data_IF_593635233056
#
_entry.id   IF_593635233056
#
_cell.length_a   1.000
_cell.length_b   1.000
_cell.length_c   1.000
_cell.angle_alpha   90.00
_cell.angle_beta   90.00
_cell.angle_gamma   90.00
#
_symmetry.space_group_name_H-M   'P 1'
#
loop_
_entity.id
_entity.type
_entity.pdbx_description
1 polymer ?
#
# COMPACT_ATOMS: atom_id res chain seq x y z
N UNK A 1 2.08 52.34 39.76
CA UNK A 1 2.43 52.54 37.96
C UNK A 1 2.18 51.40 37.55
N UNK A 2 1.16 51.67 36.72
CA UNK A 2 0.94 50.12 35.91
C UNK A 2 -0.57 50.61 34.85
N UNK A 3 -0.71 51.72 34.69
CA UNK A 3 -2.04 52.56 33.88
C UNK A 3 -1.67 52.49 32.21
N UNK A 4 -0.44 52.68 31.98
CA UNK A 4 -0.44 53.27 30.96
C UNK A 4 -0.37 52.33 29.52
N UNK A 5 0.19 51.10 29.53
CA UNK A 5 0.02 50.35 28.71
C UNK A 5 -1.40 49.90 27.52
N UNK A 6 -2.04 50.07 28.58
CA UNK A 6 -3.63 49.88 28.22
C UNK A 6 -4.05 50.73 27.54
N UNK A 7 -4.03 52.09 27.43
CA UNK A 7 -4.35 53.27 26.36
C UNK A 7 -3.55 53.69 25.13
N UNK A 8 -2.45 52.98 25.54
CA UNK A 8 -1.82 53.12 23.65
C UNK A 8 -2.52 52.00 23.66
N UNK A 9 -3.04 50.55 23.38
CA UNK A 9 -3.96 49.87 22.33
C UNK A 9 -4.41 50.61 21.62
N UNK A 10 -5.21 51.49 22.18
CA UNK A 10 -6.54 52.04 21.47
C UNK A 10 -6.72 52.84 20.13
N UNK A 11 -5.07 53.19 19.62
CA UNK A 11 -5.33 53.91 18.65
C UNK A 11 -4.30 53.20 17.72
N UNK A 12 -4.39 51.72 17.66
CA UNK A 12 -3.69 50.88 16.51
C UNK A 12 -4.61 51.13 15.63
N UNK A 13 -4.52 51.30 14.11
CA UNK A 13 -5.62 51.14 12.57
C UNK A 13 -5.72 49.88 12.62
N UNK A 14 -7.51 50.08 12.38
CA UNK A 14 -8.34 49.08 12.61
C UNK A 14 -7.58 47.45 11.55
N UNK A 15 -6.73 47.83 10.79
CA UNK A 15 -5.95 46.40 9.91
C UNK A 15 -5.22 45.71 10.64
N UNK A 16 -4.26 46.74 11.94
CA UNK A 16 -3.53 45.49 12.53
C UNK A 16 -4.42 44.84 13.42
N UNK A 17 -5.28 45.47 14.20
CA UNK A 17 -6.13 44.72 14.80
C UNK A 17 -6.63 43.37 14.31
N UNK A 18 -7.46 43.83 12.83
CA UNK A 18 -7.34 42.46 11.93
C UNK A 18 -6.69 41.08 11.65
N UNK A 19 -5.40 42.38 11.35
CA UNK A 19 -4.15 41.65 11.29
C UNK A 19 -3.80 40.37 12.36
N UNK A 20 -3.88 41.15 13.28
CA UNK A 20 -3.76 40.57 14.77
C UNK A 20 -4.67 39.09 14.73
N UNK A 21 -5.98 39.54 14.75
CA UNK A 21 -6.94 38.78 14.71
C UNK A 21 -7.16 37.11 14.14
N UNK A 22 -6.84 37.49 12.91
CA UNK A 22 -6.30 36.55 11.59
C UNK A 22 -4.95 35.49 12.38
N UNK A 23 -4.39 36.12 12.59
CA UNK A 23 -2.89 35.79 13.02
C UNK A 23 -2.96 34.80 14.04
N UNK A 24 -3.79 34.75 15.10
CA UNK A 24 -4.25 34.01 16.14
C UNK A 24 -5.24 32.97 15.69
N UNK A 25 -6.17 33.29 14.93
CA UNK A 25 -6.81 32.25 14.10
C UNK A 25 -6.02 31.43 13.34
N UNK A 26 -4.62 31.80 12.60
CA UNK A 26 -4.48 30.39 11.67
C UNK A 26 -3.73 29.62 12.79
N UNK A 27 -2.80 30.39 14.02
CA UNK A 27 -1.96 29.68 14.85
C UNK A 27 -3.12 28.65 15.48
N UNK A 28 -3.96 29.43 15.92
CA UNK A 28 -5.35 28.29 16.53
C UNK A 28 -6.29 27.41 15.77
N UNK A 29 -5.92 27.53 15.03
CA UNK A 29 -6.63 26.23 13.43
C UNK A 29 -5.22 25.45 12.96
N UNK A 30 -3.84 25.67 12.80
CA UNK A 30 -2.98 24.75 13.09
C UNK A 30 -2.78 23.82 13.90
N UNK A 31 -2.74 24.94 15.54
CA UNK A 31 -2.70 23.90 16.22
C UNK A 31 -3.79 22.69 16.44
N UNK A 32 -5.31 22.93 16.10
CA UNK A 32 -5.96 22.71 15.96
C UNK A 32 -5.53 21.10 14.95
N UNK A 33 -5.37 20.92 13.73
CA UNK A 33 -5.05 20.28 13.25
C UNK A 33 -3.70 19.57 13.60
N UNK A 34 -3.18 19.79 13.97
CA UNK A 34 -1.83 18.90 14.39
C UNK A 34 -2.49 18.19 15.94
N UNK A 35 -3.61 19.04 16.43
CA UNK A 35 -3.71 18.32 17.51
C UNK A 35 -4.93 16.66 17.33
N UNK A 36 -5.62 16.88 16.09
CA UNK A 36 -6.08 15.85 15.15
C UNK A 36 -5.44 14.73 14.57
N UNK A 37 -4.31 15.36 13.70
CA UNK A 37 -3.24 14.35 13.66
C UNK A 37 -2.83 13.50 14.71
N UNK A 38 -2.55 13.99 15.69
CA UNK A 38 -1.56 13.54 16.60
C UNK A 38 -2.73 12.04 17.40
N UNK A 39 -4.06 12.40 17.71
CA UNK A 39 -4.99 11.94 17.85
C UNK A 39 -5.39 10.65 16.70
N UNK A 40 -5.02 11.20 15.73
CA UNK A 40 -5.33 10.18 14.10
C UNK A 40 -4.30 8.71 14.52
N UNK A 41 -3.31 9.33 14.55
CA UNK A 41 -2.11 8.68 14.42
C UNK A 41 -1.88 7.79 16.16
N UNK A 42 -2.22 8.20 17.10
CA UNK A 42 -2.59 7.18 18.39
C UNK A 42 -4.01 6.38 18.36
N UNK A 43 -4.84 6.85 17.56
CA UNK A 43 -6.04 6.15 17.27
C UNK A 43 -5.39 4.56 16.31
N UNK A 44 -4.65 5.01 14.71
CA UNK A 44 -4.48 4.04 14.48
C UNK A 44 -3.63 3.33 14.87
N UNK A 45 -2.67 3.28 15.78
CA UNK A 45 -1.65 2.55 16.36
C UNK A 45 -1.87 1.54 17.20
N UNK A 46 -3.32 2.44 17.76
CA UNK A 46 -3.77 1.25 18.41
C UNK A 46 -4.77 0.48 18.41
N UNK A 47 -5.19 0.68 16.79
CA UNK A 47 -6.33 -0.46 16.09
C UNK A 47 -5.45 -1.42 15.53
N UNK A 48 -4.03 -0.80 14.98
CA UNK A 48 -2.93 -1.90 14.48
C UNK A 48 -2.47 -3.55 15.64
N UNK A 49 -3.21 -2.87 17.15
CA UNK A 49 -2.43 -3.99 18.21
C UNK A 49 -3.53 -4.55 17.96
N UNK A 50 -5.17 -3.68 18.40
CA UNK A 50 -6.30 -4.28 18.54
C UNK A 50 -7.25 -5.15 17.38
N UNK A 51 -7.08 -4.70 16.01
CA UNK A 51 -7.71 -5.38 15.13
C UNK A 51 -6.46 -5.21 13.98
N UNK A 52 -5.75 -5.75 13.99
CA UNK A 52 -4.54 -5.63 12.45
C UNK A 52 -5.52 -5.82 11.39
N UNK A 53 -6.44 -6.26 11.00
CA UNK A 53 -6.88 -6.57 10.08
C UNK A 53 -8.20 -5.48 9.51
N UNK A 54 -8.42 -4.64 10.53
CA UNK A 54 -9.46 -3.10 10.33
C UNK A 54 -8.39 -2.52 9.61
N UNK A 55 -7.12 -2.74 10.26
CA UNK A 55 -5.97 -1.22 10.22
C UNK A 55 -5.24 -1.32 8.55
N UNK A 56 -5.34 -2.95 8.16
CA UNK A 56 -4.80 -3.35 7.02
C UNK A 56 -5.92 -2.52 5.92
N UNK A 57 -7.09 -2.73 6.24
CA UNK A 57 -8.70 -2.76 4.85
C UNK A 57 -8.32 -1.26 5.18
N UNK A 58 -8.40 -0.48 6.06
CA UNK A 58 -8.08 1.34 5.71
C UNK A 58 -6.86 1.76 5.55
N UNK A 59 -5.74 1.04 5.82
CA UNK A 59 -4.91 1.54 4.86
C UNK A 59 -4.85 1.32 3.68
N UNK A 60 -5.42 0.01 3.16
CA UNK A 60 -5.90 -0.77 1.31
C UNK A 60 -6.72 0.60 0.74
N UNK A 61 -7.89 1.23 1.59
CA UNK A 61 -8.44 1.79 1.14
C UNK A 61 -8.37 3.59 0.99
N UNK A 62 -7.79 3.98 1.68
CA UNK A 62 -7.43 5.19 2.32
C UNK A 62 -5.61 5.52 1.44
N UNK A 63 -5.11 5.04 1.28
CA UNK A 63 -3.16 5.04 1.14
C UNK A 63 -3.01 3.76 -0.40
N UNK A 64 -3.92 3.38 -1.08
CA UNK A 64 -3.32 2.08 -2.27
C UNK A 64 -2.66 0.90 -1.40
N UNK A 65 -2.26 0.42 -2.75
CA UNK A 65 -1.59 -0.77 -2.53
C UNK A 65 -0.38 -0.64 -2.11
N UNK A 66 0.47 0.08 -2.27
CA UNK A 66 1.95 0.34 -2.18
C UNK A 66 1.82 0.24 -0.26
N UNK A 67 1.22 1.38 0.08
CA UNK A 67 0.94 1.66 1.61
C UNK A 67 0.48 0.64 2.45
N UNK A 68 -0.37 -0.16 2.13
CA UNK A 68 -0.83 -1.59 2.27
C UNK A 68 0.43 -2.94 2.57
N UNK A 69 1.17 -3.15 1.34
CA UNK A 69 2.34 -3.54 1.32
C UNK A 69 3.52 -3.55 2.45
N UNK A 70 3.77 -2.14 2.40
CA UNK A 70 4.27 -2.02 3.55
C UNK A 70 4.16 -1.99 5.02
N UNK A 71 2.66 -1.67 5.29
CA UNK A 71 2.18 -1.74 6.49
C UNK A 71 1.74 -3.04 7.09
N UNK A 72 1.48 -4.26 5.84
CA UNK A 72 1.20 -5.52 6.18
C UNK A 72 2.34 -6.08 6.22
N UNK A 73 3.63 -5.81 5.85
CA UNK A 73 4.75 -6.00 6.03
C UNK A 73 5.29 -6.08 7.50
N UNK A 74 5.17 -4.71 8.45
CA UNK A 74 5.14 -4.15 9.70
C UNK A 74 4.48 -5.30 10.45
N UNK A 75 3.08 -5.62 10.36
CA UNK A 75 2.05 -5.81 10.68
C UNK A 75 2.01 -7.15 11.12
N UNK A 76 2.81 -7.73 9.83
CA UNK A 76 2.77 -9.90 9.81
C UNK A 76 3.84 -9.83 9.93
N UNK A 77 4.78 -9.27 10.21
CA UNK A 77 6.49 -9.40 9.98
C UNK A 77 6.79 -10.39 8.76
N UNK A 78 6.73 -9.74 7.50
CA UNK A 78 7.16 -10.00 5.79
C UNK A 78 7.98 -9.41 6.18
N UNK A 79 9.27 -8.55 7.03
CA UNK A 79 10.16 -7.79 6.84
C UNK A 79 11.50 -9.25 6.56
N UNK A 80 10.95 -10.74 7.65
CA UNK A 80 11.51 -11.89 7.03
C UNK A 80 10.84 -12.60 6.32
N UNK A 81 11.84 -13.82 5.90
CA UNK A 81 11.56 -14.91 4.99
C UNK A 81 10.24 -15.52 5.86
N UNK A 82 9.61 -16.27 5.45
CA UNK A 82 8.42 -16.90 5.90
C UNK A 82 7.48 -17.75 4.53
N UNK A 83 7.20 -18.76 5.30
CA UNK A 83 6.27 -19.40 4.22
C UNK A 83 5.24 -19.25 4.07
N UNK A 84 4.20 -18.46 4.68
CA UNK A 84 2.74 -18.25 4.48
C UNK A 84 2.73 -17.09 3.39
N UNK A 85 2.02 -17.19 2.90
CA UNK A 85 1.68 -16.31 1.68
C UNK A 85 1.14 -15.13 2.03
N UNK A 86 1.49 -13.71 1.73
CA UNK A 86 0.79 -12.47 1.86
C UNK A 86 -0.59 -12.77 1.68
N UNK A 87 -2.16 -12.91 2.56
CA UNK A 87 -3.52 -13.16 2.24
C UNK A 87 -3.70 -12.73 1.06
N UNK A 88 -3.65 -11.21 0.79
CA UNK A 88 -4.25 -10.64 -0.98
C UNK A 88 -3.62 -11.15 -2.27
N UNK A 89 -2.40 -12.19 -1.79
CA UNK A 89 -1.62 -12.49 -3.15
C UNK A 89 -2.16 -14.00 -3.25
N UNK A 90 -2.68 -14.86 -1.96
CA UNK A 90 -2.93 -16.40 -2.23
C UNK A 90 -4.53 -16.51 -3.30
N UNK A 91 -4.18 -17.19 -4.42
CA UNK A 91 -5.16 -16.97 -5.11
C UNK A 91 -4.31 -17.59 -6.75
N UNK A 92 -4.88 -17.54 -7.97
CA UNK A 92 -4.84 -17.86 -9.12
C UNK A 92 -4.49 -16.19 -10.02
N UNK A 93 -3.34 -16.20 -10.68
CA UNK A 93 -3.12 -14.76 -11.11
C UNK A 93 -2.38 -15.26 -12.43
N UNK A 94 -3.68 -14.49 -13.81
CA UNK A 94 -3.11 -14.29 -14.91
C UNK A 94 -1.95 -13.79 -15.28
N UNK A 95 -1.53 -14.39 -16.27
CA UNK A 95 0.52 -13.24 -16.45
C UNK A 95 0.16 -13.38 -17.78
N UNK A 96 0.31 -11.83 -18.62
CA UNK A 96 0.21 -11.06 -19.31
C UNK A 96 1.96 -10.62 -19.76
N UNK A 97 2.05 -10.84 -20.77
CA UNK A 97 3.15 -9.81 -21.33
C UNK A 97 2.98 -8.36 -21.24
N UNK A 98 4.10 -7.52 -20.59
CA UNK A 98 3.71 -5.96 -20.75
C UNK A 98 3.54 -5.04 -21.65
N UNK A 99 3.75 -5.91 -23.14
CA UNK A 99 4.29 -5.30 -24.34
C UNK A 99 2.41 -6.02 -24.74
N UNK A 100 1.72 -6.62 -24.77
CA UNK A 100 0.68 -7.32 -24.79
C UNK A 100 -0.60 -5.96 -24.98
N UNK A 101 -0.81 -5.64 -26.34
CA UNK A 101 -2.27 -5.03 -26.85
C UNK A 101 -3.67 -5.12 -26.35
N UNK A 102 -3.64 -4.85 -25.12
CA UNK A 102 -4.99 -5.82 -24.51
C UNK A 102 -6.17 -4.93 -24.87
N UNK A 103 -6.12 -3.80 -25.58
CA UNK A 103 -7.04 -3.17 -26.06
C UNK A 103 -8.83 -3.93 -26.36
N UNK A 104 -9.37 -3.96 -24.69
CA UNK A 104 -10.65 -4.24 -24.99
C UNK A 104 -11.20 -5.64 -24.11
N UNK A 105 -10.08 -6.50 -23.48
CA UNK A 105 -10.39 -7.58 -22.78
C UNK A 105 -9.70 -7.40 -21.67
N UNK A 106 -10.89 -7.83 -20.22
CA UNK A 106 -10.32 -8.15 -19.27
C UNK A 106 -9.90 -9.79 -19.18
N UNK A 107 -7.79 -9.28 -18.97
CA UNK A 107 -7.34 -10.98 -19.13
C UNK A 107 -7.10 -11.66 -17.86
N UNK A 108 -8.02 -10.86 -17.12
CA UNK A 108 -8.47 -11.62 -15.21
C UNK A 108 -9.36 -12.90 -15.46
N UNK A 109 -10.21 -12.64 -17.18
CA UNK A 109 -11.19 -13.28 -17.27
C UNK A 109 -11.07 -15.06 -17.75
N UNK A 110 -9.78 -14.68 -18.71
CA UNK A 110 -9.73 -15.98 -19.18
C UNK A 110 -8.49 -16.99 -18.88
N UNK A 111 -8.04 -16.69 -17.49
CA UNK A 111 -7.13 -16.98 -16.71
C UNK A 111 -6.53 -18.80 -17.31
N UNK A 112 -5.65 -18.70 -18.56
CA UNK A 112 -5.73 -19.28 -19.51
C UNK A 112 -4.06 -20.08 -18.96
N UNK A 113 -2.83 -19.13 -18.51
CA UNK A 113 -1.61 -19.21 -18.08
C UNK A 113 -1.36 -18.21 -17.00
N UNK A 114 -0.46 -18.63 -16.25
CA UNK A 114 -0.47 -17.57 -14.91
C UNK A 114 0.57 -18.70 -14.13
N UNK A 115 0.14 -18.31 -12.75
CA UNK A 115 0.49 -18.52 -11.25
C UNK A 115 -0.82 -18.74 -10.04
N UNK A 116 -0.38 -19.63 -9.03
CA UNK A 116 -1.17 -19.92 -8.40
C UNK A 116 -0.08 -19.36 -6.79
N UNK A 117 -0.31 -18.60 -6.10
CA UNK A 117 0.05 -18.88 -4.70
C UNK A 117 -0.60 -19.23 -3.77
N UNK A 118 -0.14 -19.89 -3.02
CA UNK A 118 -0.44 -20.48 -1.70
C UNK A 118 0.27 -20.57 -0.77
N UNK A 119 -0.08 -20.87 0.58
CA UNK A 119 0.69 -21.16 1.53
C UNK A 119 2.02 -21.93 1.43
N UNK A 120 3.33 -21.38 1.66
CA UNK A 120 4.65 -22.39 1.26
C UNK A 120 4.71 -23.31 -0.35
N UNK A 121 4.05 -22.47 -1.11
CA UNK A 121 4.32 -22.87 -2.38
C UNK A 121 3.40 -21.96 -3.71
N UNK A 122 4.13 -22.19 -4.56
CA UNK A 122 3.72 -21.50 -5.99
C UNK A 122 3.98 -22.52 -6.79
N UNK A 123 2.35 -22.37 -8.31
CA UNK A 123 2.18 -23.18 -8.84
C UNK A 123 2.10 -22.54 -10.06
N UNK A 124 3.24 -22.60 -11.40
CA UNK A 124 2.03 -22.38 -12.71
C UNK A 124 1.32 -23.42 -13.01
N UNK A 125 0.21 -22.28 -14.04
CA UNK A 125 -0.42 -23.13 -15.12
C UNK A 125 -0.49 -22.87 -16.41
N UNK A 126 -1.11 -23.23 -17.36
CA UNK A 126 -0.98 -23.11 -18.88
C UNK A 126 0.05 -23.85 -19.44
N UNK A 127 0.70 -23.03 -20.00
CA UNK A 127 2.48 -23.65 -20.57
C UNK A 127 3.18 -24.23 -19.86
N UNK A 128 3.19 -23.69 -18.55
CA UNK A 128 4.04 -24.54 -17.66
C UNK A 128 2.97 -25.03 -16.44
N UNK A 129 3.85 -25.67 -15.83
CA UNK A 129 3.30 -27.04 -14.93
C UNK A 129 3.81 -26.83 -13.61
N UNK A 130 4.80 -26.28 -13.39
CA UNK A 130 5.76 -26.39 -12.65
C UNK A 130 5.17 -26.72 -11.45
N UNK A 131 5.58 -26.94 -10.49
CA UNK A 131 5.16 -25.72 -8.74
C UNK A 131 6.85 -26.31 -7.60
N UNK A 132 6.55 -25.38 -6.61
CA UNK A 132 7.89 -24.71 -6.06
C UNK A 132 7.50 -24.65 -4.65
N UNK A 133 8.47 -25.12 -3.86
CA UNK A 133 8.06 -24.63 -2.47
C UNK A 133 8.46 -23.09 -2.30
N UNK A 134 7.77 -22.09 -1.66
CA UNK A 134 8.25 -21.16 -1.78
C UNK A 134 7.81 -20.41 -0.49
N UNK A 135 8.81 -19.28 0.06
CA UNK A 135 9.17 -18.17 1.00
C UNK A 135 8.88 -16.95 0.70
N UNK A 136 8.47 -16.10 1.32
CA UNK A 136 7.68 -14.94 1.32
C UNK A 136 8.60 -13.51 1.83
N UNK A 137 8.82 -12.46 1.49
CA UNK A 137 9.30 -11.63 2.27
C UNK A 137 8.79 -10.16 1.13
N UNK A 138 8.87 -9.35 2.11
CA UNK A 138 8.37 -8.02 1.52
C UNK A 138 9.78 -7.34 1.68
N UNK A 139 10.35 -6.43 0.94
CA UNK A 139 11.28 -5.08 1.43
C UNK A 139 10.66 -4.12 0.93
N UNK A 140 10.78 -2.66 1.31
CA UNK A 140 9.95 -1.69 0.92
C UNK A 140 8.39 -1.83 0.42
N UNK A 141 7.89 -1.70 -0.72
CA UNK A 141 7.08 -2.06 -1.44
C UNK A 141 6.70 -3.50 -2.25
N UNK A 142 7.57 -3.89 -2.60
CA UNK A 142 8.32 -5.06 -3.26
C UNK A 142 8.00 -6.22 -2.54
N UNK A 143 7.51 -7.30 -2.46
CA UNK A 143 7.08 -8.79 -2.55
C UNK A 143 8.45 -9.71 -3.08
N UNK A 144 9.10 -10.33 -2.49
CA UNK A 144 9.99 -10.61 -2.74
C UNK A 144 10.13 -12.40 -2.63
N UNK A 145 9.67 -13.91 -3.43
CA UNK A 145 9.35 -14.88 -3.47
C UNK A 145 10.58 -15.96 -3.97
N UNK A 146 11.30 -16.62 -3.09
CA UNK A 146 12.26 -17.33 -2.63
C UNK A 146 11.62 -18.70 -2.86
N UNK A 147 11.94 -19.31 -4.38
CA UNK A 147 11.72 -20.50 -4.94
C UNK A 147 13.07 -21.73 -4.78
N UNK A 148 12.28 -22.38 -3.82
CA UNK A 148 12.97 -23.60 -3.95
C UNK A 148 14.05 -24.51 -4.53
N UNK A 149 13.66 -24.05 -6.17
CA UNK A 149 15.14 -24.44 -7.09
C UNK A 149 15.75 -23.18 -7.20
N UNK A 150 15.83 -22.28 -6.82
CA UNK A 150 16.86 -21.02 -6.09
C UNK A 150 16.86 -19.89 -8.00
N UNK A 151 15.52 -19.83 -8.16
CA UNK A 151 14.50 -19.07 -8.70
C UNK A 151 13.85 -17.73 -7.50
N UNK A 152 14.29 -16.88 -7.95
CA UNK A 152 13.54 -15.81 -7.49
C UNK A 152 11.93 -14.87 -8.01
N UNK A 153 11.09 -14.32 -7.62
CA UNK A 153 9.99 -13.80 -8.03
C UNK A 153 10.33 -12.58 -7.33
N UNK A 154 9.95 -11.53 -8.16
CA UNK A 154 9.75 -10.05 -7.63
C UNK A 154 8.54 -9.62 -8.03
N UNK A 155 7.24 -9.69 -7.25
CA UNK A 155 6.27 -9.04 -7.30
C UNK A 155 6.00 -7.42 -7.09
N UNK A 156 5.23 -6.39 -7.45
CA UNK A 156 4.93 -4.97 -6.84
C UNK A 156 3.91 -4.32 -7.54
N UNK A 157 3.42 -3.36 -6.89
CA UNK A 157 2.16 -2.20 -7.42
C UNK A 157 2.58 -1.82 -8.60
N UNK A 158 1.62 -1.94 -9.72
CA UNK A 158 2.37 -1.32 -11.07
C UNK A 158 2.26 0.82 -10.60
N UNK A 159 3.24 0.94 -11.54
CA UNK A 159 2.95 2.52 -11.14
C UNK A 159 1.69 3.33 -11.80
N UNK A 160 0.91 2.97 -12.56
CA UNK A 160 -0.31 3.02 -13.11
C UNK A 160 -1.40 2.67 -12.15
N UNK A 161 -2.18 4.25 -11.85
CA UNK A 161 -3.40 3.75 -10.44
C UNK A 161 -4.85 3.47 -11.49
N UNK A 162 -4.64 3.50 -12.64
CA UNK A 162 -5.87 2.68 -13.47
C UNK A 162 -6.57 1.32 -13.46
N UNK A 163 -5.66 0.85 -12.77
CA UNK A 163 -5.61 -0.52 -12.61
C UNK A 163 -5.26 -0.87 -11.18
N UNK A 164 -5.98 -0.98 -10.18
CA UNK A 164 -6.19 -1.14 -8.56
C UNK A 164 -5.73 -2.73 -8.27
N UNK A 165 -5.83 -3.44 -9.14
CA UNK A 165 -5.74 -4.91 -8.86
C UNK A 165 -4.64 -5.52 -9.54
N UNK A 166 -3.66 -5.05 -10.09
CA UNK A 166 -2.92 -5.55 -11.02
C UNK A 166 -1.97 -5.42 -10.31
N UNK A 167 -0.60 -6.61 -10.39
CA UNK A 167 0.67 -6.97 -9.95
C UNK A 167 1.67 -6.84 -11.22
N UNK A 168 2.55 -6.12 -10.87
CA UNK A 168 3.73 -6.79 -11.70
C UNK A 168 4.67 -7.83 -11.12
N UNK A 169 5.14 -8.54 -12.05
CA UNK A 169 5.67 -9.79 -11.56
C UNK A 169 6.65 -10.50 -12.13
N UNK A 170 7.97 -10.12 -11.64
CA UNK A 170 9.43 -10.47 -12.49
C UNK A 170 9.45 -11.79 -12.42
N UNK A 171 9.28 -13.14 -13.40
CA UNK A 171 9.67 -14.35 -13.47
C UNK A 171 11.05 -14.50 -13.38
N UNK A 172 11.87 -15.81 -12.64
CA UNK A 172 13.26 -16.03 -12.45
C UNK A 172 13.58 -15.89 -14.37
N UNK A 173 14.63 -15.27 -14.55
CA UNK A 173 15.61 -15.55 -15.66
C UNK A 173 14.67 -14.55 -16.61
N UNK A 174 13.81 -13.57 -16.56
CA UNK A 174 13.06 -12.34 -17.11
C UNK A 174 14.13 -11.29 -16.69
N UNK A 175 13.99 -10.36 -18.24
CA UNK A 175 14.18 -9.06 -18.07
C UNK A 175 13.39 -8.30 -17.68
N UNK A 176 12.37 -8.53 -18.49
CA UNK A 176 10.73 -7.85 -18.53
C UNK A 176 9.74 -8.20 -17.51
N UNK A 177 8.82 -7.10 -16.77
CA UNK A 177 7.77 -7.81 -15.60
C UNK A 177 6.70 -8.42 -16.97
N UNK A 178 5.60 -9.27 -16.21
CA UNK A 178 4.25 -9.70 -16.47
C UNK A 178 3.77 -9.03 -15.95
N UNK A 179 2.24 -8.80 -16.31
CA UNK A 179 1.49 -7.98 -15.11
C UNK A 179 0.40 -9.25 -14.90
N UNK A 180 0.16 -9.18 -13.38
CA UNK A 180 -0.64 -10.32 -12.79
C UNK A 180 -1.52 -9.74 -12.71
N UNK A 181 -2.70 -10.47 -13.42
CA UNK A 181 -4.47 -9.86 -12.63
C UNK A 181 -4.75 -11.11 -12.07
N UNK A 182 -5.65 -10.80 -10.96
CA UNK A 182 -6.02 -12.19 -10.41
C UNK A 182 -7.27 -12.55 -11.08
N UNK A 183 -6.99 -13.95 -10.80
CA UNK A 183 -8.51 -14.21 -11.73
C UNK A 183 -9.68 -14.60 -10.98
N UNK A 184 -10.43 -14.01 -11.66
CA UNK A 184 -12.36 -14.28 -11.07
C UNK A 184 -12.47 -15.56 -10.93
N UNK A 185 -12.72 -16.72 -10.10
CA UNK A 185 -13.34 -17.90 -10.03
C UNK A 185 -15.17 -17.49 -9.58
N UNK A 186 -15.69 -17.92 -11.01
CA UNK A 186 -16.96 -17.35 -11.45
C UNK A 186 -17.82 -18.95 -10.35
#
# INVERSE_FOLDING_TARGET
>A
MQRSLISRMQRLPTTVWLGAGAAVLFVLYFGFVELMEAREAARIAAERQEDPARYLDEVRTRHGLDAYIEALADVRDFDTWRDQAPTFLVGAWALVDADADTVGEDPGAHCLTGLVVEDGRLRYFGDRRDSFAARYRIEDTTILVDLADGGEITMRSPPDPWHPHQLEITLPGSEEPYYGFRCEVY
#
